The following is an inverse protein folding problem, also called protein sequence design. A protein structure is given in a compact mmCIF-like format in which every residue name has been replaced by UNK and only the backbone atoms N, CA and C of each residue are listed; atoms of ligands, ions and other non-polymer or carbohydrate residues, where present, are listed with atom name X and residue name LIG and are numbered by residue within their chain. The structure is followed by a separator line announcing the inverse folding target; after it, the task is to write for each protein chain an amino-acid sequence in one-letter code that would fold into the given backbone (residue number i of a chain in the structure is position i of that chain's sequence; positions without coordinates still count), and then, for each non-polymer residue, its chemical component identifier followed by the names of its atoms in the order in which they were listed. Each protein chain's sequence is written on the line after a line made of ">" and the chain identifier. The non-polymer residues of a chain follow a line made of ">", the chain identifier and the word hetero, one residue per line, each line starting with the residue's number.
data_IF_928003861337
#
_entry.id   IF_928003861337
#
_cell.length_a   1.000
_cell.length_b   1.000
_cell.length_c   1.000
_cell.angle_alpha   90.00
_cell.angle_beta   90.00
_cell.angle_gamma   90.00
#
_symmetry.space_group_name_H-M   'P 1'
#
loop_
_entity.id
_entity.type
_entity.pdbx_description
1 polymer ?
#
# COMPACT_ATOMS: atom_id res chain seq x y z
N UNK A 1 -6.83 -17.80 3.05
CA UNK A 1 -8.14 -17.79 3.28
C UNK A 1 -8.46 -16.46 2.55
N UNK A 2 -9.67 -16.40 1.77
CA UNK A 2 -9.98 -15.42 0.79
C UNK A 2 -10.04 -13.53 1.24
N UNK A 3 -9.64 -12.88 1.07
CA UNK A 3 -9.38 -11.17 1.41
C UNK A 3 -10.90 -10.45 1.21
N UNK A 4 -11.89 -10.61 1.34
CA UNK A 4 -12.96 -9.84 0.72
C UNK A 4 -12.43 -8.33 1.32
N UNK A 5 -12.32 -7.33 0.11
CA UNK A 5 -11.78 -5.84 0.23
C UNK A 5 -13.01 -5.26 0.13
N UNK A 6 -13.15 -4.36 1.28
CA UNK A 6 -14.60 -3.94 1.09
C UNK A 6 -14.17 -2.34 1.49
N UNK A 7 -12.90 -1.80 1.33
CA UNK A 7 -12.35 -0.62 0.64
C UNK A 7 -10.88 -0.80 -0.39
N UNK A 8 -10.11 -0.33 -1.17
CA UNK A 8 -9.05 -0.29 -1.84
C UNK A 8 -8.34 -0.61 -0.84
N UNK A 9 -6.88 -1.26 -0.58
CA UNK A 9 -5.78 -1.25 -0.26
C UNK A 9 -4.70 -0.54 -1.27
N UNK A 10 -3.73 0.21 -0.45
CA UNK A 10 -2.70 0.45 -0.87
C UNK A 10 -1.28 0.07 -0.33
N UNK A 11 -1.00 -0.73 -0.79
CA UNK A 11 0.67 -1.01 -1.01
C UNK A 11 1.08 -0.12 -1.12
N UNK A 12 2.58 0.11 -0.60
CA UNK A 12 3.43 0.91 -0.72
C UNK A 12 5.18 0.49 0.08
N UNK A 13 5.89 1.09 -0.74
CA UNK A 13 7.18 0.72 -0.45
C UNK A 13 8.01 2.29 -0.04
N UNK A 14 9.16 2.24 1.06
CA UNK A 14 9.95 3.43 0.61
C UNK A 14 11.29 2.87 1.30
N UNK A 15 12.38 3.65 0.58
CA UNK A 15 13.58 3.80 0.56
C UNK A 15 14.31 5.09 1.16
N UNK A 16 14.64 4.98 2.26
CA UNK A 16 15.47 5.56 3.06
C UNK A 16 16.88 6.03 3.36
N UNK A 17 17.05 7.25 3.32
CA UNK A 17 18.93 7.05 3.74
C UNK A 17 19.48 6.26 4.69
N UNK A 18 18.43 5.89 5.20
CA UNK A 18 18.90 5.22 6.94
C UNK A 18 17.71 5.04 7.65
N UNK A 19 17.32 4.95 9.10
CA UNK A 19 16.62 4.17 9.67
C UNK A 19 15.81 4.99 10.81
N UNK A 20 16.71 6.62 11.00
CA UNK A 20 16.60 7.41 12.00
C UNK A 20 15.50 8.25 11.51
N UNK A 21 14.34 8.36 11.65
CA UNK A 21 13.10 9.16 11.63
C UNK A 21 13.02 10.35 11.44
N UNK A 22 13.78 11.19 12.74
CA UNK A 22 14.13 12.39 12.32
C UNK A 22 14.79 13.26 11.41
N UNK A 23 16.01 12.34 11.13
CA UNK A 23 17.31 12.67 10.13
C UNK A 23 17.00 12.06 9.24
N UNK A 24 16.86 11.34 8.63
CA UNK A 24 16.43 10.72 7.75
C UNK A 24 15.25 10.96 6.62
N UNK A 25 15.62 10.56 5.28
CA UNK A 25 14.78 11.26 4.72
C UNK A 25 14.78 10.20 3.36
N UNK A 26 13.11 10.15 2.62
CA UNK A 26 12.70 9.32 1.51
C UNK A 26 13.52 9.33 0.56
N UNK A 27 13.86 8.87 -0.40
CA UNK A 27 14.39 8.92 -1.63
C UNK A 27 13.50 8.16 -2.64
N UNK A 28 13.29 6.84 -2.56
CA UNK A 28 12.18 6.58 -3.50
C UNK A 28 10.82 6.32 -2.37
N UNK A 29 9.53 6.31 -3.38
CA UNK A 29 8.11 6.23 -3.06
C UNK A 29 8.00 5.63 -4.16
N UNK A 30 7.29 4.06 -3.83
CA UNK A 30 6.45 3.09 -4.79
C UNK A 30 4.87 2.79 -4.25
N UNK A 31 4.12 2.32 -5.11
CA UNK A 31 2.78 2.22 -4.77
C UNK A 31 1.99 1.20 -5.52
N UNK A 32 1.26 0.56 -5.23
CA UNK A 32 0.08 -0.52 -5.67
C UNK A 32 -1.23 -0.45 -5.63
N UNK A 33 -1.49 -0.83 -6.09
CA UNK A 33 -3.52 -0.28 -5.79
C UNK A 33 -4.25 -2.08 -5.82
N UNK A 34 -4.61 -2.50 -4.96
CA UNK A 34 -5.68 -3.80 -5.17
C UNK A 34 -6.94 -3.11 -5.05
N UNK A 35 -8.00 -3.20 -5.39
CA UNK A 35 -9.28 -2.97 -6.01
C UNK A 35 -10.00 -3.62 -5.69
N UNK A 36 -11.13 -3.63 -4.75
CA UNK A 36 -11.46 -5.09 -4.43
C UNK A 36 -12.63 -5.47 -5.15
N UNK A 37 -12.90 -6.47 -5.93
CA UNK A 37 -13.93 -6.88 -6.18
C UNK A 37 -15.56 -6.94 -5.88
N UNK A 38 -16.62 -5.91 -6.23
CA UNK A 38 -17.52 -5.85 -5.85
C UNK A 38 -18.28 -7.17 -6.52
N UNK A 39 -18.81 -8.43 -5.68
CA UNK A 39 -19.81 -9.53 -5.60
C UNK A 39 -21.13 -8.60 -6.29
N UNK A 40 -21.20 -8.85 -7.96
CA UNK A 40 -22.15 -8.55 -8.61
C UNK A 40 -23.29 -9.69 -8.41
N UNK A 41 -23.93 -9.65 -7.07
CA UNK A 41 -25.03 -10.94 -7.26
C UNK A 41 -26.12 -10.30 -8.41
N UNK A 42 -26.59 -11.08 -9.46
CA UNK A 42 -27.71 -11.33 -10.21
C UNK A 42 -28.79 -10.73 -9.48
#
# INVERSE_FOLDING_TARGET
>A
MPLTLTRPLVFFDLETTGTDFQNDRIIEFSKEYEKGERLRTS
#
